data_IF_306319866753
#
_entry.id   IF_306319866753
#
_cell.length_a   1.000
_cell.length_b   1.000
_cell.length_c   1.000
_cell.angle_alpha   90.00
_cell.angle_beta   90.00
_cell.angle_gamma   90.00
#
_symmetry.space_group_name_H-M   'P 1'
#
loop_
_entity.id
_entity.type
_entity.pdbx_description
1 polymer ?
#
# COMPACT_ATOMS: atom_id res chain seq x y z
N UNK A 1 -12.56 17.96 -9.46
CA UNK A 1 -11.97 16.93 -8.01
C UNK A 1 -10.88 16.05 -8.25
N UNK A 2 -10.23 15.99 -7.70
CA UNK A 2 -8.67 15.22 -7.49
C UNK A 2 -8.88 13.65 -7.56
N UNK A 3 -8.33 12.65 -8.28
CA UNK A 3 -8.78 11.54 -8.41
C UNK A 3 -7.78 10.33 -8.72
N UNK A 4 -7.40 9.17 -8.05
CA UNK A 4 -6.53 8.06 -8.02
C UNK A 4 -7.28 7.03 -7.93
N UNK A 5 -7.35 5.85 -8.51
CA UNK A 5 -7.63 4.42 -8.82
C UNK A 5 -7.38 3.81 -7.14
N UNK A 6 -6.45 3.45 -6.87
CA UNK A 6 -5.23 3.35 -5.46
C UNK A 6 -4.10 4.36 -5.42
N UNK A 7 -4.36 4.75 -3.57
CA UNK A 7 -2.87 5.02 -3.80
C UNK A 7 -1.77 3.87 -3.16
N UNK A 8 -1.99 3.02 -2.88
CA UNK A 8 -1.29 1.75 -2.50
C UNK A 8 -1.53 1.51 -1.16
N UNK A 9 -0.44 0.62 -0.95
CA UNK A 9 -0.32 0.02 0.82
C UNK A 9 0.71 1.05 0.98
N UNK A 10 0.59 1.37 2.68
CA UNK A 10 2.15 1.28 3.53
C UNK A 10 2.35 0.41 4.40
N UNK A 11 3.20 -0.34 4.02
CA UNK A 11 3.52 -1.73 4.51
C UNK A 11 4.78 -2.38 3.98
N UNK A 12 4.50 -3.61 4.69
CA UNK A 12 5.93 -4.30 4.07
C UNK A 12 5.92 -4.59 2.46
N UNK A 13 7.10 -4.49 2.41
CA UNK A 13 7.35 -3.89 0.60
C UNK A 13 7.37 -6.05 -0.18
N UNK A 14 8.25 -6.74 0.64
CA UNK A 14 8.49 -8.21 0.29
C UNK A 14 7.14 -8.88 0.33
N UNK A 15 6.01 -8.88 0.61
CA UNK A 15 4.75 -9.20 1.06
C UNK A 15 3.91 -9.38 -0.57
N UNK A 16 3.15 -9.99 0.33
CA UNK A 16 1.55 -10.44 -0.65
C UNK A 16 0.48 -9.71 0.03
N UNK A 17 0.47 -8.28 0.16
CA UNK A 17 -0.91 -8.19 0.56
C UNK A 17 -0.34 -7.06 1.87
N UNK A 18 1.06 -7.25 2.84
CA UNK A 18 1.61 -7.14 3.74
C UNK A 18 1.69 -8.27 4.46
N UNK A 19 1.20 -9.61 4.14
CA UNK A 19 1.75 -10.68 4.95
C UNK A 19 2.54 -11.79 4.23
N UNK A 20 3.19 -12.98 4.47
CA UNK A 20 4.21 -13.55 3.99
C UNK A 20 3.83 -14.22 3.24
N UNK A 21 4.43 -14.21 1.72
CA UNK A 21 4.17 -14.82 0.71
C UNK A 21 4.34 -15.92 0.66
N UNK A 22 5.29 -16.90 1.39
CA UNK A 22 5.15 -18.40 1.75
C UNK A 22 3.98 -19.01 2.08
N UNK A 23 3.21 -18.23 3.06
CA UNK A 23 1.78 -18.56 3.70
C UNK A 23 0.47 -18.84 2.65
N UNK A 24 0.87 -17.09 1.97
CA UNK A 24 -0.07 -17.44 0.64
C UNK A 24 0.17 -18.05 -0.27
N UNK A 25 1.44 -18.71 -0.81
CA UNK A 25 1.58 -19.49 -1.88
C UNK A 25 1.05 -21.07 -1.33
N UNK A 26 1.25 -21.33 -0.06
CA UNK A 26 0.86 -22.37 0.57
C UNK A 26 -0.87 -22.80 0.22
N UNK A 27 -1.51 -21.36 0.89
CA UNK A 27 -2.72 -21.69 1.18
C UNK A 27 -3.44 -21.66 -0.46
N UNK A 28 -2.55 -20.74 -1.54
CA UNK A 28 -3.56 -20.93 -2.66
C UNK A 28 -3.01 -22.20 -3.36
N UNK A 29 -1.89 -23.18 -2.90
CA UNK A 29 -1.57 -24.47 -3.68
C UNK A 29 -2.30 -25.41 -2.54
N UNK A 30 -2.94 -25.78 -1.67
CA UNK A 30 -3.48 -26.57 -0.57
C UNK A 30 -4.61 -26.26 -0.65
N UNK A 31 -5.56 -24.92 -0.96
CA UNK A 31 -6.69 -24.74 -0.87
C UNK A 31 -6.87 -24.72 0.31
N UNK A 32 -6.33 -25.10 1.57
CA UNK A 32 -6.17 -25.15 3.28
C UNK A 32 -6.58 -23.73 3.63
N UNK A 33 -7.19 -23.78 4.94
CA UNK A 33 -6.76 -22.33 6.03
C UNK A 33 -5.74 -22.20 6.36
N UNK A 34 -4.86 -21.54 6.23
CA UNK A 34 -3.43 -20.83 7.15
C UNK A 34 -3.56 -19.93 7.84
N UNK A 35 -2.91 -19.62 9.01
CA UNK A 35 -2.42 -18.77 9.56
C UNK A 35 -2.10 -17.84 8.76
N UNK A 36 -2.22 -16.20 9.05
CA UNK A 36 -1.64 -14.55 8.40
C UNK A 36 -1.03 -14.34 9.42
N UNK A 37 0.28 -14.44 8.76
CA UNK A 37 1.42 -13.22 9.62
C UNK A 37 1.80 -12.68 8.67
N UNK A 38 2.20 -11.20 9.33
CA UNK A 38 3.09 -9.98 8.81
C UNK A 38 4.06 -10.46 8.06
N UNK A 39 4.43 -10.02 6.99
CA UNK A 39 6.18 -10.33 6.15
C UNK A 39 6.67 -9.10 7.01
N UNK A 40 7.67 -9.66 7.11
CA UNK A 40 9.01 -8.86 7.62
C UNK A 40 9.98 -8.14 6.57
N UNK A 41 10.88 -6.81 6.84
CA UNK A 41 11.95 -6.35 6.30
C UNK A 41 11.62 -4.87 5.73
N UNK A 42 11.79 -4.79 4.71
CA UNK A 42 11.62 -2.95 4.39
C UNK A 42 10.11 -2.75 3.85
N UNK A 43 9.89 -1.42 4.37
CA UNK A 43 8.24 -0.89 4.19
C UNK A 43 8.38 -0.05 3.00
N UNK A 44 6.95 0.18 2.20
CA UNK A 44 6.73 1.13 1.26
C UNK A 44 6.08 1.83 2.30
N UNK A 45 6.08 3.27 1.52
CA UNK A 45 4.81 4.16 2.08
C UNK A 45 4.72 4.75 1.08
N UNK A 46 3.41 4.55 1.23
CA UNK A 46 2.33 5.26 -0.63
C UNK A 46 1.43 6.22 0.15
N UNK A 47 1.33 7.39 -0.76
CA UNK A 47 0.44 8.27 -0.54
C UNK A 47 0.21 9.35 -1.45
N UNK A 48 -0.68 9.97 -1.56
CA UNK A 48 -0.93 11.72 -2.21
C UNK A 48 -0.72 12.65 -1.34
N UNK A 49 -0.20 13.51 -2.32
CA UNK A 49 -0.30 15.07 -1.51
C UNK A 49 -1.08 15.59 -2.75
N UNK A 50 -2.35 16.55 -2.11
CA UNK A 50 -3.35 17.20 -2.98
C UNK A 50 -3.22 18.50 -2.58
N UNK A 51 -3.13 19.59 -3.64
CA UNK A 51 -3.44 20.73 -2.96
C UNK A 51 -4.34 21.41 -4.01
N UNK A 52 -5.23 22.07 -2.73
CA UNK A 52 -6.94 23.24 -3.19
C UNK A 52 -6.84 24.38 -3.08
N UNK A 53 -7.53 24.72 -3.70
CA UNK A 53 -8.08 26.24 -3.56
C UNK A 53 -8.88 26.22 -2.10
N UNK A 54 -8.73 27.25 -1.07
CA UNK A 54 -9.21 27.15 0.22
C UNK A 54 -10.91 27.92 -0.10
N UNK A 55 -10.71 28.67 -1.06
CA UNK A 55 -12.27 29.16 -1.19
C UNK A 55 -12.85 28.54 -1.75
N UNK A 56 -12.58 28.13 -3.21
CA UNK A 56 -13.99 27.50 -3.54
C UNK A 56 -13.40 25.78 -3.56
N UNK A 57 -12.41 25.27 -2.61
CA UNK A 57 -12.97 23.58 -2.34
C UNK A 57 -12.06 22.81 -3.97
N UNK A 58 -11.49 23.23 -4.61
CA UNK A 58 -11.31 22.76 -6.14
C UNK A 58 -9.61 22.66 -5.75
N UNK A 59 -9.71 21.19 -5.55
CA UNK A 59 -8.00 20.71 -6.41
C UNK A 59 -7.43 20.99 -7.14
N UNK A 60 -6.18 21.98 -7.10
CA UNK A 60 -5.42 22.41 -7.82
C UNK A 60 -4.36 21.66 -8.36
N UNK A 61 -3.92 20.41 -8.02
CA UNK A 61 -2.89 19.25 -8.01
C UNK A 61 -2.93 17.75 -7.03
N UNK A 62 -2.77 17.33 -8.26
CA UNK A 62 -2.30 15.40 -7.11
C UNK A 62 -1.02 15.38 -7.48
N UNK A 63 -0.03 15.26 -6.53
CA UNK A 63 0.89 14.15 -6.71
C UNK A 63 1.06 13.15 -5.85
N UNK A 64 1.95 12.34 -6.44
CA UNK A 64 1.90 10.37 -5.69
C UNK A 64 3.47 10.93 -4.65
N UNK A 65 3.28 10.58 -3.95
CA UNK A 65 4.30 10.50 -2.85
C UNK A 65 4.81 8.91 -2.36
N UNK A 66 5.57 8.74 -3.07
CA UNK A 66 6.88 6.69 -2.58
C UNK A 66 7.72 7.01 -1.83
N UNK A 67 7.93 5.89 -1.30
CA UNK A 67 9.40 5.74 -0.25
C UNK A 67 9.74 4.41 -0.04
N UNK A 68 10.66 4.01 0.25
CA UNK A 68 10.99 2.75 0.97
C UNK A 68 11.57 3.15 2.13
N UNK A 69 11.61 2.73 3.08
CA UNK A 69 12.40 2.31 4.42
C UNK A 69 12.68 1.00 4.74
N UNK A 70 14.25 1.37 5.08
CA UNK A 70 14.70 -0.16 5.77
C UNK A 70 14.14 0.09 6.79
N UNK A 71 14.39 -1.34 8.04
CA UNK A 71 14.58 -1.31 9.10
C UNK A 71 15.90 -1.61 9.88
#
# INVERSE_FOLDING_TARGET
>A
TAYITDVGMTGPLNSVLGIDPSIIIRRFRSQLPERFEIAKGPVSFNSVVVDFDEHTGKALAIERVSAIFEN
#
